data_IF_574398106376
#
_entry.id   IF_574398106376
#
_cell.length_a   1.000
_cell.length_b   1.000
_cell.length_c   1.000
_cell.angle_alpha   90.00
_cell.angle_beta   90.00
_cell.angle_gamma   90.00
#
_symmetry.space_group_name_H-M   'P 1'
#
loop_
_entity.id
_entity.type
_entity.pdbx_description
1 polymer ?
#
# COMPACT_ATOMS: atom_id res chain seq x y z
N UNK A 1 22.04 -29.46 -2.95
CA UNK A 1 21.03 -28.05 -2.96
C UNK A 1 19.98 -28.45 -4.12
N UNK A 2 18.58 -28.28 -3.20
CA UNK A 2 17.30 -28.72 -3.73
C UNK A 2 16.39 -27.51 -3.79
N UNK A 3 15.57 -27.11 -4.71
CA UNK A 3 14.18 -26.06 -4.21
C UNK A 3 13.37 -26.71 -3.43
N UNK A 4 13.12 -26.10 -2.29
CA UNK A 4 12.07 -26.73 -1.43
C UNK A 4 10.63 -25.84 -2.29
N UNK A 5 10.19 -27.11 -2.05
CA UNK A 5 8.35 -27.22 -3.05
C UNK A 5 7.91 -27.18 -1.56
N UNK A 6 7.90 -26.94 -0.97
CA UNK A 6 7.09 -27.79 0.36
C UNK A 6 7.41 -26.67 1.48
N UNK A 7 5.87 -26.64 2.56
CA UNK A 7 6.43 -26.06 3.89
C UNK A 7 5.83 -26.87 4.83
N UNK A 8 6.59 -26.92 5.85
CA UNK A 8 6.39 -27.62 7.09
C UNK A 8 6.50 -26.60 7.96
N UNK A 9 4.84 -26.57 8.81
CA UNK A 9 5.23 -25.89 10.21
C UNK A 9 5.60 -26.16 11.46
N UNK A 10 5.23 -27.82 11.35
CA UNK A 10 6.05 -28.39 12.32
C UNK A 10 7.58 -29.06 12.47
N UNK A 11 7.97 -28.26 11.71
CA UNK A 11 9.94 -28.11 11.01
C UNK A 11 10.24 -27.07 11.14
N UNK A 12 9.46 -25.99 10.71
CA UNK A 12 9.72 -24.24 10.71
C UNK A 12 10.37 -24.08 9.35
N UNK A 13 9.46 -25.22 8.25
CA UNK A 13 9.95 -24.94 6.99
C UNK A 13 8.91 -24.33 6.32
N UNK A 14 9.78 -22.93 6.45
CA UNK A 14 8.36 -22.03 5.63
C UNK A 14 8.80 -21.19 4.56
N UNK A 15 9.19 -21.73 3.62
CA UNK A 15 9.90 -20.94 1.92
C UNK A 15 8.59 -19.93 2.21
N UNK A 16 9.40 -18.72 1.96
CA UNK A 16 8.42 -17.45 1.69
C UNK A 16 7.34 -17.02 2.47
N UNK A 17 7.15 -18.16 3.51
CA UNK A 17 6.61 -17.31 5.06
C UNK A 17 5.59 -17.85 5.32
N UNK A 18 4.17 -18.52 4.56
CA UNK A 18 3.18 -18.92 5.02
C UNK A 18 2.46 -20.53 5.06
N UNK A 19 2.65 -20.48 3.31
CA UNK A 19 2.06 -21.81 3.03
C UNK A 19 2.98 -22.53 1.47
N UNK A 20 2.07 -24.49 1.25
CA UNK A 20 2.89 -24.41 -0.03
C UNK A 20 2.33 -23.89 -1.11
N UNK A 21 3.34 -23.52 -2.31
CA UNK A 21 2.71 -22.58 -3.28
C UNK A 21 3.58 -22.21 -4.22
N UNK A 22 3.77 -21.19 -4.77
CA UNK A 22 3.93 -20.54 -6.00
C UNK A 22 3.57 -19.10 -6.09
N UNK A 23 4.85 -18.16 -6.00
CA UNK A 23 4.87 -16.61 -6.37
C UNK A 23 5.27 -16.07 -7.28
N UNK A 24 4.37 -15.52 -8.00
CA UNK A 24 4.91 -14.76 -9.53
C UNK A 24 4.78 -13.22 -9.11
N UNK A 25 5.89 -12.25 -9.43
CA UNK A 25 5.63 -10.57 -9.26
C UNK A 25 5.32 -10.32 -10.52
N UNK A 26 4.70 -9.97 -10.82
CA UNK A 26 4.17 -8.92 -12.05
C UNK A 26 4.22 -7.84 -11.98
N UNK A 27 4.69 -7.13 -13.26
CA UNK A 27 5.00 -5.77 -13.35
C UNK A 27 3.66 -5.35 -14.94
N UNK A 28 3.48 -4.14 -14.68
CA UNK A 28 1.86 -3.81 -15.29
C UNK A 28 2.35 -2.17 -15.67
N UNK A 29 1.73 -1.68 -16.55
CA UNK A 29 1.64 -0.22 -17.17
C UNK A 29 -0.09 -0.11 -17.09
N UNK A 30 -0.25 1.05 -16.16
CA UNK A 30 -1.33 1.89 -16.18
C UNK A 30 -1.63 2.97 -17.40
N UNK A 31 -2.27 3.19 -17.74
CA UNK A 31 -3.24 3.80 -18.84
C UNK A 31 -2.55 5.20 -18.57
N UNK A 32 -2.87 5.82 -17.18
CA UNK A 32 -2.45 7.35 -17.15
C UNK A 32 -1.98 7.06 -15.47
N UNK A 33 -0.71 8.42 -15.00
CA UNK A 33 -0.47 8.23 -13.75
C UNK A 33 -1.95 8.34 -12.68
N UNK A 34 -1.90 7.13 -11.48
CA UNK A 34 -2.47 7.30 -10.71
C UNK A 34 -1.92 7.45 -9.17
N UNK A 35 -2.91 7.29 -8.11
CA UNK A 35 -2.73 7.77 -6.97
C UNK A 35 -1.90 6.51 -6.44
N UNK A 36 -3.07 5.72 -6.61
CA UNK A 36 -2.54 4.15 -5.62
C UNK A 36 -3.17 3.18 -6.67
N UNK A 37 -2.63 1.16 -6.87
CA UNK A 37 -2.71 0.38 -6.78
C UNK A 37 -4.09 0.43 -5.28
N UNK A 38 -4.85 -0.81 -5.94
CA UNK A 38 -5.54 -0.77 -4.34
C UNK A 38 -6.29 -2.22 -4.03
N UNK A 39 -5.34 -2.88 -4.87
CA UNK A 39 -5.42 -4.73 -5.02
C UNK A 39 -6.17 -5.13 -6.44
N UNK A 40 -6.64 -6.16 -6.26
CA UNK A 40 -7.22 -7.46 -7.66
C UNK A 40 -7.38 -8.48 -7.10
N UNK A 41 -8.19 -9.40 -8.13
CA UNK A 41 -8.16 -10.20 -8.13
C UNK A 41 -7.74 -11.57 -9.07
N UNK A 42 -7.25 -12.22 -9.12
CA UNK A 42 -6.61 -13.07 -9.95
C UNK A 42 -8.53 -14.62 -10.43
N UNK A 43 -8.47 -14.26 -12.10
CA UNK A 43 -9.50 -14.85 -12.42
C UNK A 43 -9.28 -16.55 -12.99
N UNK A 44 -8.23 -16.42 -13.56
CA UNK A 44 -7.56 -17.68 -14.10
C UNK A 44 -6.07 -17.89 -14.00
N UNK A 45 -5.69 -18.83 -13.70
CA UNK A 45 -4.04 -19.05 -13.49
C UNK A 45 -4.18 -21.08 -13.88
N UNK A 46 -4.06 -21.45 -15.55
CA UNK A 46 -3.63 -22.23 -16.40
C UNK A 46 -2.63 -22.71 -16.24
N UNK A 47 -1.88 -23.91 -16.60
CA UNK A 47 -0.88 -24.88 -17.07
C UNK A 47 -1.06 -25.07 -18.30
N UNK A 48 0.08 -25.32 -18.99
CA UNK A 48 0.38 -25.84 -20.14
C UNK A 48 -0.38 -27.54 -20.24
N UNK A 49 -0.69 -27.89 -19.28
CA UNK A 49 -0.72 -29.09 -19.13
C UNK A 49 -2.75 -29.25 -18.84
N UNK A 50 -3.50 -27.57 -18.67
CA UNK A 50 -4.41 -27.52 -18.04
C UNK A 50 -5.24 -27.40 -16.90
N UNK A 51 -4.24 -27.39 -16.02
CA UNK A 51 -4.30 -28.00 -14.30
C UNK A 51 -4.90 -26.25 -13.84
N UNK A 52 -5.56 -25.96 -12.98
CA UNK A 52 -5.91 -24.75 -12.34
C UNK A 52 -5.28 -24.61 -11.24
N UNK A 53 -4.43 -23.44 -10.99
CA UNK A 53 -3.37 -23.45 -9.78
C UNK A 53 -3.93 -22.55 -8.80
N UNK A 54 -5.18 -21.78 -9.02
CA UNK A 54 -5.89 -21.05 -8.65
C UNK A 54 -6.04 -21.55 -6.72
N UNK A 55 -5.75 -20.84 -5.98
CA UNK A 55 -6.06 -21.61 -4.46
C UNK A 55 -7.45 -21.93 -4.75
N UNK A 56 -7.71 -22.52 -3.31
CA UNK A 56 -9.46 -22.51 -3.36
C UNK A 56 -10.32 -21.66 -2.80
N UNK A 57 -9.74 -20.61 -1.64
CA UNK A 57 -10.20 -20.15 -1.12
C UNK A 57 -10.15 -18.41 -1.72
N UNK A 58 -11.21 -17.58 -1.72
CA UNK A 58 -11.21 -16.57 -2.78
C UNK A 58 -10.31 -15.67 -1.79
N UNK A 59 -9.93 -15.33 -0.73
CA UNK A 59 -9.00 -14.81 -0.28
C UNK A 59 -7.70 -14.68 -1.01
N UNK A 60 -7.30 -16.13 -1.02
CA UNK A 60 -5.87 -16.45 -1.48
C UNK A 60 -5.93 -16.10 -3.04
N UNK A 61 -7.02 -15.70 -3.64
CA UNK A 61 -7.22 -14.91 -4.83
C UNK A 61 -6.75 -13.64 -5.09
N UNK A 62 -7.08 -12.90 -4.19
CA UNK A 62 -7.03 -11.61 -3.73
C UNK A 62 -5.19 -11.16 -3.74
N UNK A 63 -5.43 -10.17 -5.01
CA UNK A 63 -3.95 -9.12 -5.33
C UNK A 63 -3.18 -8.46 -4.23
N UNK A 64 -2.58 -8.92 -3.10
CA UNK A 64 -2.42 -7.53 -1.50
C UNK A 64 -1.75 -6.85 -1.86
N UNK A 65 -1.73 -5.95 -1.14
CA UNK A 65 -0.98 -4.32 -1.63
C UNK A 65 0.52 -4.16 -2.62
N UNK A 66 -0.56 -4.11 -3.87
CA UNK A 66 0.29 -3.77 -5.18
C UNK A 66 1.18 -2.41 -4.92
N UNK A 67 2.45 -2.83 -5.49
CA UNK A 67 3.10 -1.30 -5.28
C UNK A 67 3.19 -0.66 -6.35
N UNK A 68 3.25 0.54 -6.39
CA UNK A 68 3.17 1.87 -7.06
C UNK A 68 4.73 2.34 -7.46
N UNK A 69 4.97 2.23 -8.43
CA UNK A 69 6.56 3.01 -8.80
C UNK A 69 6.59 4.93 -8.49
N UNK A 70 7.64 5.06 -8.77
CA UNK A 70 7.79 6.65 -8.48
C UNK A 70 7.36 7.71 -9.42
N UNK A 71 6.64 6.48 -10.98
CA UNK A 71 6.03 7.64 -12.08
C UNK A 71 4.83 7.23 -11.84
N UNK A 72 4.55 6.67 -11.07
CA UNK A 72 2.70 7.34 -10.67
C UNK A 72 1.72 5.85 -11.45
N UNK A 73 2.75 5.23 -12.83
CA UNK A 73 2.12 4.65 -13.96
C UNK A 73 2.27 3.23 -13.87
N UNK A 74 3.78 2.53 -13.25
CA UNK A 74 4.35 1.59 -13.18
C UNK A 74 3.80 0.31 -12.13
N UNK A 75 2.90 -0.44 -11.94
CA UNK A 75 2.37 -1.16 -10.45
C UNK A 75 3.23 -2.25 -10.67
N UNK A 76 3.68 -2.73 -9.47
CA UNK A 76 4.57 -4.20 -8.94
C UNK A 76 3.51 -4.78 -8.06
N UNK A 77 3.12 -5.85 -8.57
CA UNK A 77 1.99 -6.80 -7.94
C UNK A 77 2.30 -8.69 -7.51
N UNK A 78 1.99 -8.90 -6.38
CA UNK A 78 2.29 -10.45 -6.18
C UNK A 78 0.83 -10.98 -6.76
N UNK A 79 1.11 -12.39 -6.95
CA UNK A 79 -0.11 -13.44 -6.97
C UNK A 79 0.32 -14.60 -6.51
N UNK A 80 -0.34 -15.24 -5.54
CA UNK A 80 0.07 -16.39 -4.84
C UNK A 80 -1.04 -17.50 -5.65
N UNK A 81 -0.62 -18.63 -5.93
CA UNK A 81 -1.01 -19.56 -7.03
C UNK A 81 -0.38 -21.21 -6.07
N UNK A 82 -1.11 -22.33 -6.73
CA UNK A 82 -0.71 -23.50 -6.05
C UNK A 82 0.57 -23.70 -6.61
N UNK A 83 1.05 -24.79 -5.96
CA UNK A 83 2.33 -25.46 -6.49
C UNK A 83 2.00 -26.12 -8.15
N UNK A 84 2.57 -25.81 -9.29
CA UNK A 84 2.56 -26.76 -10.50
C UNK A 84 3.29 -28.28 -10.17
N UNK A 85 2.83 -28.83 -10.67
CA UNK A 85 3.64 -30.43 -10.75
C UNK A 85 4.72 -30.80 -11.55
N UNK A 86 5.20 -32.26 -11.59
CA UNK A 86 6.70 -31.62 -11.82
C UNK A 86 6.89 -31.92 -13.63
N UNK A 87 5.73 -32.06 -14.24
CA UNK A 87 5.69 -32.32 -15.45
C UNK A 87 5.35 -30.57 -16.39
N UNK A 88 4.87 -30.05 -15.66
CA UNK A 88 4.11 -28.60 -16.16
C UNK A 88 6.03 -27.37 -16.36
N UNK A 89 5.26 -27.08 -17.65
CA UNK A 89 6.73 -26.68 -17.96
C UNK A 89 6.30 -24.85 -18.36
N UNK A 90 5.35 -24.74 -18.26
CA UNK A 90 4.41 -23.05 -18.00
C UNK A 90 3.31 -23.17 -17.58
N UNK A 91 2.98 -21.39 -17.86
CA UNK A 91 1.50 -20.79 -17.34
C UNK A 91 0.93 -20.77 -19.14
N UNK A 92 -0.57 -21.64 -19.57
CA UNK A 92 -1.14 -21.49 -20.51
C UNK A 92 -1.60 -19.97 -19.99
N UNK A 93 -2.37 -19.41 -19.02
CA UNK A 93 -3.08 -18.52 -18.85
C UNK A 93 -2.76 -18.24 -17.46
N UNK A 94 -2.44 -16.37 -17.26
CA UNK A 94 -2.70 -15.83 -16.15
C UNK A 94 -3.27 -14.49 -16.16
N UNK A 95 -4.93 -14.35 -15.57
CA UNK A 95 -5.32 -13.35 -15.93
C UNK A 95 -6.58 -13.20 -14.68
N UNK A 96 -6.31 -12.01 -14.67
CA UNK A 96 -7.29 -11.40 -13.60
C UNK A 96 -7.51 -9.56 -13.85
N UNK A 97 -7.98 -9.30 -12.52
CA UNK A 97 -8.11 -7.20 -12.83
C UNK A 97 -7.64 -6.82 -11.58
N UNK A 98 -7.02 -6.02 -11.69
CA UNK A 98 -5.93 -4.93 -11.17
C UNK A 98 -7.37 -3.86 -10.58
N UNK A 99 -7.07 -3.53 -9.46
CA UNK A 99 -7.64 -2.19 -8.52
C UNK A 99 -6.80 -1.03 -8.51
N UNK A 100 -7.20 0.50 -8.90
CA UNK A 100 -6.39 1.79 -8.87
C UNK A 100 -7.42 2.83 -8.54
N UNK A 101 -6.50 3.58 -7.61
CA UNK A 101 -7.55 4.88 -7.69
C UNK A 101 -6.65 6.18 -8.46
N UNK A 102 -7.62 6.40 -8.56
CA UNK A 102 -8.14 8.32 -9.59
C UNK A 102 -8.68 9.51 -8.61
N UNK A 103 -7.62 10.45 -8.91
CA UNK A 103 -8.42 11.66 -8.58
C UNK A 103 -8.77 12.63 -9.61
N UNK A 104 -9.38 13.26 -9.32
CA UNK A 104 -9.99 14.67 -10.69
C UNK A 104 -8.70 16.06 -10.33
N UNK A 105 -8.56 16.15 -9.14
CA UNK A 105 -7.69 17.30 -8.22
C UNK A 105 -7.44 16.82 -6.85
N UNK A 106 -6.16 17.68 -6.58
CA UNK A 106 -6.16 17.80 -5.24
C UNK A 106 -5.76 19.36 -4.99
N UNK A 107 -6.55 19.66 -3.33
CA UNK A 107 -6.59 20.85 -2.50
C UNK A 107 -5.77 20.62 -1.51
N UNK A 108 -5.14 21.98 -1.33
CA UNK A 108 -4.36 22.39 -0.11
C UNK A 108 -5.83 22.41 1.30
N UNK A 109 -5.57 22.43 2.58
CA UNK A 109 -6.66 22.36 3.22
C UNK A 109 -5.34 22.74 4.83
N UNK A 110 -5.58 23.83 4.68
CA UNK A 110 -5.02 24.49 6.19
C UNK A 110 -5.97 24.22 7.45
N UNK A 111 -5.12 23.61 8.69
CA UNK A 111 -6.06 23.48 9.60
C UNK A 111 -5.61 24.54 10.00
N UNK A 112 -5.34 25.39 9.96
CA UNK A 112 -4.96 26.65 10.84
C UNK A 112 -3.56 26.62 11.69
N UNK A 113 -3.80 27.62 12.79
CA UNK A 113 -2.27 27.57 13.60
C UNK A 113 -2.60 26.95 15.30
N UNK A 114 -2.30 25.81 15.53
CA UNK A 114 -2.55 25.50 16.68
C UNK A 114 -1.42 25.38 17.97
N UNK A 115 -1.65 24.82 18.94
CA UNK A 115 -0.66 24.61 19.55
C UNK A 115 -0.50 23.16 19.37
N UNK A 116 0.92 22.79 19.50
CA UNK A 116 1.79 21.54 19.46
C UNK A 116 0.98 20.79 20.89
N UNK A 117 0.38 20.40 21.14
CA UNK A 117 -0.12 19.61 22.27
C UNK A 117 -1.47 18.62 22.80
N UNK A 118 -0.86 17.99 23.25
CA UNK A 118 -2.29 16.64 23.36
C UNK A 118 -3.61 17.43 23.38
N UNK A 119 -4.72 16.91 22.93
CA UNK A 119 -6.43 17.66 22.54
C UNK A 119 -6.49 18.68 22.39
N UNK A 120 -5.05 19.30 21.33
CA UNK A 120 -5.21 20.68 21.22
C UNK A 120 -6.59 20.01 19.36
N UNK A 121 -7.08 21.24 19.20
CA UNK A 121 -8.27 21.08 17.62
C UNK A 121 -7.52 22.17 17.10
N UNK A 122 -7.31 21.34 15.61
CA UNK A 122 -7.45 22.40 14.18
C UNK A 122 -8.60 23.00 14.04
N UNK A 123 -9.24 23.71 12.44
CA UNK A 123 -9.94 24.61 12.55
C UNK A 123 -10.93 23.86 11.55
N UNK A 124 -10.58 22.71 10.88
CA UNK A 124 -11.08 21.77 9.83
C UNK A 124 -10.56 20.40 9.95
N UNK A 125 -11.55 19.63 9.13
CA UNK A 125 -11.15 18.15 9.18
C UNK A 125 -11.35 17.34 10.77
N UNK A 126 -12.03 17.98 11.39
CA UNK A 126 -12.00 17.38 12.81
C UNK A 126 -10.54 16.88 13.75
N UNK A 127 -10.06 18.02 13.52
CA UNK A 127 -8.36 17.40 13.65
C UNK A 127 -8.10 17.65 14.90
N UNK A 128 -7.32 16.62 15.66
CA UNK A 128 -7.35 16.42 17.00
C UNK A 128 -5.50 16.35 17.16
N UNK A 129 -4.88 16.58 18.20
CA UNK A 129 -3.40 15.82 18.59
C UNK A 129 -4.10 14.58 19.79
N UNK A 130 -3.68 13.46 18.75
CA UNK A 130 -3.87 12.43 20.05
C UNK A 130 -3.05 12.78 20.88
N UNK A 131 -1.54 12.00 20.74
CA UNK A 131 -0.48 12.16 21.51
C UNK A 131 0.67 12.90 20.97
N UNK A 132 1.78 12.93 21.41
CA UNK A 132 2.68 13.73 21.19
C UNK A 132 3.95 12.76 22.47
N UNK A 133 4.85 12.04 21.60
CA UNK A 133 5.43 10.82 22.00
C UNK A 133 6.74 11.35 21.65
N UNK A 134 8.36 10.45 22.05
CA UNK A 134 9.62 10.48 21.85
C UNK A 134 9.34 9.31 21.00
N UNK A 135 10.03 9.10 19.85
CA UNK A 135 10.40 8.19 18.76
C UNK A 135 11.66 7.37 19.16
N UNK A 136 11.89 6.04 20.28
CA UNK A 136 12.79 5.24 20.62
C UNK A 136 13.71 4.99 19.52
N UNK A 137 13.27 5.12 18.16
CA UNK A 137 14.08 4.32 17.19
C UNK A 137 15.05 5.73 16.31
N UNK A 138 14.13 6.73 16.53
CA UNK A 138 14.60 7.78 16.08
C UNK A 138 15.55 9.22 16.95
N UNK A 139 16.40 8.74 17.67
CA UNK A 139 17.28 9.23 18.46
C UNK A 139 16.25 10.71 19.62
N UNK A 140 15.09 9.75 19.98
CA UNK A 140 13.96 10.69 20.94
C UNK A 140 13.30 11.82 19.95
N UNK A 141 13.10 11.76 18.26
CA UNK A 141 12.44 12.67 17.71
C UNK A 141 11.11 12.90 18.23
N UNK A 142 10.46 13.78 17.92
CA UNK A 142 8.70 14.14 18.15
C UNK A 142 8.00 13.23 17.38
N UNK A 143 7.18 12.04 18.10
CA UNK A 143 6.58 11.47 17.37
C UNK A 143 5.11 12.07 17.45
N UNK A 144 3.87 12.70 16.43
CA UNK A 144 2.82 13.81 16.97
C UNK A 144 1.85 12.25 16.06
N UNK A 145 1.02 12.45 16.76
CA UNK A 145 -0.08 11.63 16.37
C UNK A 145 -1.24 12.04 15.88
N UNK A 146 -2.10 12.57 14.66
CA UNK A 146 -2.98 13.49 14.29
C UNK A 146 -4.04 12.83 13.72
N UNK A 147 -5.51 12.86 14.82
CA UNK A 147 -6.67 12.47 14.49
C UNK A 147 -7.05 13.33 13.34
N UNK A 148 -8.00 12.85 12.32
CA UNK A 148 -9.24 13.85 10.86
C UNK A 148 -9.71 12.79 11.08
N UNK A 149 -11.13 13.38 10.62
CA UNK A 149 -12.29 12.81 9.80
C UNK A 149 -12.31 12.88 8.44
N UNK A 150 -11.22 12.45 8.04
CA UNK A 150 -11.45 11.44 6.39
C UNK A 150 -10.71 10.30 6.54
N UNK A 151 -10.97 9.69 5.32
CA UNK A 151 -10.51 8.26 5.01
C UNK A 151 -8.98 8.39 4.32
N UNK A 152 -7.85 7.81 5.12
CA UNK A 152 -6.66 7.55 5.03
C UNK A 152 -6.45 7.73 3.16
N UNK A 153 -7.33 7.43 1.96
CA UNK A 153 -6.45 6.92 0.83
C UNK A 153 -6.86 8.79 -0.18
N UNK A 154 -7.63 9.69 0.93
CA UNK A 154 -8.04 10.79 0.69
C UNK A 154 -6.90 12.24 0.83
N UNK A 155 -5.83 11.61 1.37
CA UNK A 155 -4.36 12.07 1.86
C UNK A 155 -3.60 11.87 1.28
N UNK A 156 -3.04 13.71 -0.06
CA UNK A 156 -1.58 13.12 -0.67
C UNK A 156 -0.47 13.07 0.19
N UNK A 157 -0.78 14.48 1.18
CA UNK A 157 0.64 14.68 1.76
C UNK A 157 0.35 15.28 3.29
N UNK A 158 0.92 16.01 3.94
CA UNK A 158 0.83 16.52 5.35
C UNK A 158 2.10 17.38 5.29
N UNK A 159 1.86 18.77 5.44
CA UNK A 159 2.86 19.71 5.64
C UNK A 159 3.22 20.25 7.14
N UNK A 160 3.87 20.07 7.86
CA UNK A 160 4.30 20.84 9.33
C UNK A 160 4.82 22.29 9.26
N UNK A 161 4.56 23.53 9.59
CA UNK A 161 4.95 24.82 9.73
C UNK A 161 5.27 25.20 11.07
N UNK A 162 6.59 25.51 11.76
CA UNK A 162 6.51 26.55 12.48
C UNK A 162 5.45 28.35 12.74
N UNK A 163 5.07 28.40 13.40
CA UNK A 163 4.94 29.65 13.61
C UNK A 163 4.85 30.80 12.96
N UNK A 164 6.46 30.96 12.72
CA UNK A 164 7.15 31.59 12.01
C UNK A 164 7.06 31.28 10.57
N UNK A 165 6.47 30.21 10.25
CA UNK A 165 6.48 30.02 8.40
C UNK A 165 7.55 29.14 8.31
N UNK A 166 8.51 28.57 8.91
CA UNK A 166 9.63 27.65 8.85
C UNK A 166 8.73 26.01 8.78
N UNK A 167 9.29 25.89 7.53
CA UNK A 167 8.40 24.12 7.40
C UNK A 167 9.85 23.26 7.66
N UNK A 168 8.51 22.46 8.87
CA UNK A 168 9.57 21.36 9.86
C UNK A 168 9.89 20.37 8.96
N UNK A 169 10.98 19.39 8.74
CA UNK A 169 11.15 18.12 8.77
C UNK A 169 10.24 17.32 9.37
N UNK A 170 9.42 16.68 8.30
CA UNK A 170 7.92 15.36 8.84
C UNK A 170 8.19 14.35 8.22
N UNK A 171 8.59 12.68 8.76
CA UNK A 171 8.07 12.38 7.92
C UNK A 171 7.13 11.01 8.35
N UNK A 172 5.92 10.58 7.87
CA UNK A 172 5.13 9.96 7.84
C UNK A 172 5.50 8.56 8.15
N UNK A 173 5.10 8.07 9.26
CA UNK A 173 5.67 6.47 10.21
C UNK A 173 4.34 5.37 9.95
N UNK A 174 2.74 6.18 9.97
CA UNK A 174 2.02 5.50 10.28
C UNK A 174 0.47 5.72 9.88
N UNK A 175 -0.47 5.15 9.75
CA UNK A 175 -1.86 5.17 9.41
C UNK A 175 -2.53 4.25 10.12
N UNK A 176 -3.34 4.74 11.08
CA UNK A 176 -4.67 4.27 11.62
C UNK A 176 -6.02 4.11 10.67
N UNK A 177 -7.24 3.71 10.61
CA UNK A 177 -8.26 4.35 10.36
C UNK A 177 -9.43 3.23 11.21
N UNK A 178 -10.48 3.91 11.80
CA UNK A 178 -11.36 3.11 12.57
C UNK A 178 -12.37 3.99 12.57
N UNK A 179 -13.98 2.84 11.89
CA UNK A 179 -14.80 4.02 11.83
C UNK A 179 -15.13 5.60 11.06
N UNK A 180 -14.17 5.50 9.90
CA UNK A 180 -14.73 7.06 9.55
C UNK A 180 -13.07 7.91 9.86
N UNK A 181 -12.55 7.58 11.14
CA UNK A 181 -11.77 8.13 11.36
C UNK A 181 -10.19 7.76 11.04
N UNK A 182 -9.47 8.68 10.76
CA UNK A 182 -8.20 8.68 10.61
C UNK A 182 -7.26 9.13 11.37
N UNK A 183 -6.05 8.26 12.43
CA UNK A 183 -4.71 8.41 12.78
C UNK A 183 -3.70 8.51 11.99
N UNK A 184 -3.45 9.16 11.92
CA UNK A 184 -1.72 9.46 11.25
C UNK A 184 -0.65 9.54 12.49
N UNK A 185 0.47 8.95 12.18
CA UNK A 185 1.35 8.93 12.79
C UNK A 185 2.67 9.93 12.05
N UNK A 186 3.38 10.94 12.45
CA UNK A 186 4.25 11.39 11.90
C UNK A 186 5.93 11.59 12.73
N UNK A 187 6.77 11.62 12.40
CA UNK A 187 7.81 11.84 13.48
C UNK A 187 8.72 13.14 12.69
N UNK A 188 8.82 14.13 13.48
CA UNK A 188 9.43 15.17 13.61
C UNK A 188 10.65 15.63 14.00
N UNK A 189 11.91 15.68 13.03
CA UNK A 189 13.08 16.03 13.06
C UNK A 189 13.46 17.10 13.80
N UNK A 190 14.53 17.37 14.84
CA UNK A 190 14.70 18.54 15.81
C UNK A 190 13.58 18.39 16.85
N UNK A 191 13.33 19.98 17.35
CA UNK A 191 12.54 20.50 18.35
C UNK A 191 11.21 20.35 17.62
N UNK A 192 10.50 20.23 18.21
CA UNK A 192 8.64 20.68 17.98
C UNK A 192 8.62 21.78 18.56
N UNK A 193 8.40 23.03 17.86
CA UNK A 193 7.71 24.04 18.68
C UNK A 193 6.31 23.88 19.33
N UNK A 194 6.19 24.70 20.32
CA UNK A 194 5.21 24.95 21.05
C UNK A 194 3.34 24.97 20.02
N UNK A 195 3.95 25.99 19.15
CA UNK A 195 2.68 26.41 18.08
C UNK A 195 3.32 26.09 16.84
N UNK A 196 2.21 25.30 15.76
CA UNK A 196 2.64 25.76 14.27
C UNK A 196 1.26 25.60 13.94
N UNK A 197 1.40 25.33 12.42
CA UNK A 197 0.72 24.80 11.34
C UNK A 197 0.93 23.48 10.28
N UNK A 198 -0.28 23.00 10.22
CA UNK A 198 -0.33 21.90 9.77
C UNK A 198 -1.52 22.05 8.47
N UNK A 199 -0.70 21.91 7.55
CA UNK A 199 -1.32 21.69 5.43
C UNK A 199 -1.44 20.56 4.90
N UNK A 200 -2.37 20.14 5.21
CA UNK A 200 -3.02 18.40 4.04
C UNK A 200 -3.39 18.70 2.35
N UNK A 201 -2.73 18.24 1.93
CA UNK A 201 -2.93 17.72 0.39
C UNK A 201 -3.76 16.72 0.41
N UNK A 202 -5.17 17.01 0.42
CA UNK A 202 -6.44 15.91 -0.47
C UNK A 202 -6.46 16.49 -1.41
N UNK A 203 -7.16 14.47 -2.08
CA UNK A 203 -7.08 14.05 -2.85
C UNK A 203 -8.74 14.67 -3.08
N UNK A 204 -9.28 15.03 -4.37
CA UNK A 204 -10.49 15.36 -4.80
C UNK A 204 -11.25 14.27 -5.78
N UNK A 205 -12.67 14.00 -5.76
CA UNK A 205 -13.03 13.45 -6.86
C UNK A 205 -12.25 11.70 -6.72
N UNK A 206 -11.61 10.94 -6.09
CA UNK A 206 -11.60 10.03 -5.73
C UNK A 206 -12.49 9.31 -6.41
N UNK A 207 -11.75 8.28 -7.98
CA UNK A 207 -12.46 7.35 -8.23
C UNK A 207 -11.71 6.08 -8.10
N UNK A 208 -11.79 4.82 -7.97
CA UNK A 208 -11.70 3.31 -8.04
C UNK A 208 -12.27 2.99 -9.59
N UNK A 209 -10.98 2.60 -9.84
CA UNK A 209 -10.89 2.08 -11.21
C UNK A 209 -10.30 0.43 -11.52
N UNK A 210 -11.29 -0.35 -12.49
CA UNK A 210 -10.50 -1.84 -12.75
C UNK A 210 -9.76 -2.03 -14.25
N UNK A 211 -8.69 -2.49 -14.31
CA UNK A 211 -8.60 -2.87 -15.03
C UNK A 211 -7.90 -4.34 -15.47
N UNK A 212 -7.96 -5.25 -16.48
CA UNK A 212 -8.04 -6.61 -16.77
C UNK A 212 -6.51 -6.80 -17.25
N UNK A 213 -5.84 -7.66 -17.20
CA UNK A 213 -4.62 -8.18 -17.03
C UNK A 213 -3.99 -9.54 -17.47
N UNK A 214 -3.49 -9.85 -18.81
CA UNK A 214 -3.58 -11.30 -19.19
C UNK A 214 -2.05 -11.45 -20.02
N UNK A 215 -1.67 -12.88 -19.49
CA UNK A 215 -0.24 -13.31 -19.27
C UNK A 215 -1.15 -14.71 -20.10
N UNK A 216 -0.30 -14.78 -21.65
CA UNK A 216 0.03 -15.95 -22.06
C UNK A 216 0.93 -16.90 -22.32
N UNK A 217 1.21 -18.23 -22.08
CA UNK A 217 2.37 -19.01 -22.73
C UNK A 217 3.79 -18.61 -22.18
N UNK A 218 3.59 -18.52 -20.60
CA UNK A 218 4.85 -18.03 -19.76
C UNK A 218 5.49 -19.18 -18.74
N UNK A 219 6.64 -19.44 -19.28
CA UNK A 219 7.71 -20.26 -18.09
C UNK A 219 7.34 -20.36 -16.83
N UNK A 220 7.66 -21.22 -16.05
CA UNK A 220 7.53 -21.69 -14.52
C UNK A 220 8.60 -20.09 -14.18
N UNK A 221 9.36 -19.75 -15.05
CA UNK A 221 10.78 -19.10 -14.24
C UNK A 221 9.86 -17.17 -15.02
N UNK A 222 9.17 -17.08 -15.82
CA UNK A 222 8.77 -15.75 -16.03
C UNK A 222 9.10 -15.21 -17.04
N UNK A 223 9.51 -16.21 -17.99
CA UNK A 223 10.27 -16.12 -19.31
C UNK A 223 9.33 -16.49 -20.59
N UNK A 224 8.88 -15.71 -21.74
CA UNK A 224 7.99 -16.50 -22.49
C UNK A 224 8.58 -17.46 -22.89
N UNK A 225 7.65 -18.33 -23.48
CA UNK A 225 7.95 -19.73 -24.48
C UNK A 225 7.54 -19.46 -25.65
N UNK A 226 7.82 -18.31 -26.08
CA UNK A 226 7.44 -18.20 -27.46
C UNK A 226 8.39 -17.08 -28.19
#
# INVERSE_FOLDING_TARGET
MRLVRYSDYGRGIMPLGQTDGYTLSLIGELPAPVIKASGGRIEIATTDTGKDLLPEHQWGRKIKFPRLAKDKKTVVFDVELLLPDEDVEGLEELSGTLEYLTADASRAVDLGIMDFKVGAKGGKLGTVIRSIEKDPWQKNAAMLSLRLNLRPEVLESAEFFAQDGTKLDVSKRGCEAIAGTTTLKFSIKGKLPPKGRIVLNVFEGLKKNEIPFKLTDISLTGQSLR
#
